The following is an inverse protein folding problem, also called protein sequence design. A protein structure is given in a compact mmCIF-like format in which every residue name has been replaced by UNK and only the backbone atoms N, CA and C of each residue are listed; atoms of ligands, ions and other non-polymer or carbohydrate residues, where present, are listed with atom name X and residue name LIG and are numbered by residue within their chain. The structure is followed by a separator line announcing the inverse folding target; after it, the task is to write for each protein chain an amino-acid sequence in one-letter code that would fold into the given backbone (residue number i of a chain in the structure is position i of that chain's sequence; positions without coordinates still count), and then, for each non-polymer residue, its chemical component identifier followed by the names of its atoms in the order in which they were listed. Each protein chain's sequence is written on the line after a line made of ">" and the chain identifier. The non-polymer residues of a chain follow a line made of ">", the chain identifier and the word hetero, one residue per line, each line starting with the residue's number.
data_IF_082980681509
#
_entry.id   IF_082980681509
#
_cell.length_a   1.000
_cell.length_b   1.000
_cell.length_c   1.000
_cell.angle_alpha   90.00
_cell.angle_beta   90.00
_cell.angle_gamma   90.00
#
_symmetry.space_group_name_H-M   'P 1'
#
loop_
_entity.id
_entity.type
_entity.pdbx_description
1 polymer ?
#
# COMPACT_ATOMS: atom_id res chain seq x y z
N UNK A 1 17.79 20.96 16.89
CA UNK A 1 17.04 21.50 15.88
C UNK A 1 16.36 20.58 15.63
N UNK A 2 14.60 20.81 15.31
CA UNK A 2 13.58 20.13 15.21
C UNK A 2 13.58 20.05 13.43
N UNK A 3 14.23 19.14 12.79
CA UNK A 3 13.56 18.69 11.68
C UNK A 3 12.47 18.93 11.11
N UNK A 4 11.86 19.83 10.46
CA UNK A 4 10.47 20.17 10.31
C UNK A 4 9.82 18.56 9.15
N UNK A 5 9.13 17.42 9.97
CA UNK A 5 8.55 16.79 8.79
C UNK A 5 8.63 17.33 7.81
N UNK A 6 9.30 16.93 6.58
CA UNK A 6 8.90 17.31 5.34
C UNK A 6 7.62 16.77 5.06
N UNK A 7 6.37 17.38 4.67
CA UNK A 7 5.27 16.85 3.92
C UNK A 7 5.56 16.23 2.87
N UNK A 8 5.34 15.13 3.20
CA UNK A 8 5.55 13.48 2.14
C UNK A 8 4.70 13.91 0.99
N UNK A 9 4.85 14.67 0.07
CA UNK A 9 3.79 14.96 -0.65
C UNK A 9 3.70 12.96 -2.12
N UNK A 10 2.06 13.03 -1.92
CA UNK A 10 2.47 11.09 -2.99
C UNK A 10 3.75 11.69 -3.70
N UNK A 11 4.28 10.88 -4.76
CA UNK A 11 5.01 11.33 -5.83
C UNK A 11 4.45 10.34 -7.18
N UNK A 12 4.70 10.92 -8.29
CA UNK A 12 4.37 10.28 -9.71
C UNK A 12 4.94 8.76 -9.29
N UNK A 13 4.88 7.40 -9.49
CA UNK A 13 5.62 6.70 -10.06
C UNK A 13 5.15 5.71 -11.02
N UNK A 14 5.84 5.18 -11.82
CA UNK A 14 5.88 4.57 -13.70
C UNK A 14 6.47 2.75 -13.20
N UNK A 15 5.38 2.34 -13.51
CA UNK A 15 5.80 0.27 -13.47
C UNK A 15 5.02 0.27 -15.11
N UNK A 16 6.26 -0.23 -15.91
CA UNK A 16 5.32 -0.66 -17.55
C UNK A 16 4.34 -0.23 -17.48
N UNK A 17 3.58 -0.61 -18.11
CA UNK A 17 1.99 0.34 -18.58
C UNK A 17 0.87 0.68 -17.57
N UNK A 18 1.69 0.70 -16.04
CA UNK A 18 0.94 1.32 -14.86
C UNK A 18 1.58 2.44 -14.41
N UNK A 19 0.82 3.87 -14.01
CA UNK A 19 1.25 4.96 -13.71
C UNK A 19 0.40 5.18 -12.47
N UNK A 20 0.89 5.18 -11.48
CA UNK A 20 0.68 5.42 -9.96
C UNK A 20 0.65 7.11 -9.65
N UNK A 21 -0.35 7.50 -9.50
CA UNK A 21 -0.40 9.17 -9.51
C UNK A 21 -0.77 9.39 -8.40
N UNK A 22 -1.36 10.68 -8.06
CA UNK A 22 -1.67 10.84 -6.33
C UNK A 22 -3.11 11.31 -6.75
N UNK A 23 -3.55 10.14 -5.50
CA UNK A 23 -5.03 10.59 -5.84
C UNK A 23 -5.47 11.70 -5.68
N UNK A 24 -6.67 12.21 -6.58
CA UNK A 24 -7.06 13.35 -6.27
C UNK A 24 -8.98 13.31 -6.57
N UNK A 25 -9.64 14.71 -6.58
CA UNK A 25 -10.89 14.38 -6.47
C UNK A 25 -11.33 13.71 -7.92
N UNK A 26 -10.74 14.00 -8.88
CA UNK A 26 -10.93 13.34 -10.39
C UNK A 26 -11.26 11.53 -10.36
N UNK A 27 -10.21 10.94 -8.86
CA UNK A 27 -10.76 9.64 -8.76
C UNK A 27 -11.80 9.23 -7.67
N UNK A 28 -12.11 10.16 -7.73
CA UNK A 28 -13.87 9.95 -5.90
C UNK A 28 -14.72 10.11 -7.17
N UNK A 29 -15.17 8.81 -8.09
CA UNK A 29 -16.46 8.48 -8.51
C UNK A 29 -17.33 7.88 -8.18
N UNK A 30 -18.20 7.57 -8.92
CA UNK A 30 -19.10 6.75 -8.86
C UNK A 30 -18.27 5.19 -8.56
N UNK A 31 -18.09 4.56 -9.23
CA UNK A 31 -16.91 3.60 -9.98
C UNK A 31 -16.05 3.33 -8.85
N UNK A 32 -15.63 4.55 -8.04
CA UNK A 32 -14.56 3.63 -6.94
C UNK A 32 -15.43 3.41 -5.77
N UNK A 33 -16.42 4.26 -5.99
CA UNK A 33 -17.29 4.11 -4.68
C UNK A 33 -17.98 2.83 -4.87
N UNK A 34 -18.14 2.02 -6.12
CA UNK A 34 -18.80 0.68 -6.42
C UNK A 34 -17.85 -0.27 -5.87
N UNK A 35 -16.59 0.21 -6.29
CA UNK A 35 -15.32 -1.28 -5.79
C UNK A 35 -15.37 -1.26 -4.25
N UNK A 36 -15.42 -0.39 -3.24
CA UNK A 36 -15.22 -0.61 -2.03
C UNK A 36 -17.01 -1.07 -1.59
N UNK A 37 -17.91 -1.33 -2.31
CA UNK A 37 -19.25 -2.05 -1.47
C UNK A 37 -19.56 -2.92 -2.84
N UNK A 38 -18.56 -3.45 -3.33
CA UNK A 38 -18.85 -4.58 -4.40
C UNK A 38 -17.83 -5.70 -3.29
N UNK A 39 -18.87 -6.96 -2.75
CA UNK A 39 -18.19 -7.72 -2.43
C UNK A 39 -17.16 -8.27 -2.34
N UNK A 40 -17.31 -9.02 -4.37
CA UNK A 40 -15.97 -9.53 -4.55
C UNK A 40 -14.78 -8.77 -4.66
N UNK A 41 -14.68 -7.55 -4.97
CA UNK A 41 -13.75 -6.82 -4.65
C UNK A 41 -12.79 -6.53 -3.63
N UNK A 42 -13.99 -6.61 -1.93
CA UNK A 42 -13.17 -5.92 -1.06
C UNK A 42 -13.32 -7.21 -0.10
N UNK A 43 -13.36 -8.41 -0.86
CA UNK A 43 -13.50 -10.07 -0.02
C UNK A 43 -12.67 -10.18 1.16
N UNK A 44 -11.71 -9.89 0.76
CA UNK A 44 -9.97 -10.23 1.77
C UNK A 44 -9.89 -8.70 2.63
N UNK A 45 -10.72 -7.38 2.70
CA UNK A 45 -10.48 -6.41 3.43
C UNK A 45 -11.34 -6.18 4.43
N UNK A 46 -11.24 -5.36 5.08
CA UNK A 46 -12.36 -4.97 6.20
C UNK A 46 -13.25 -3.99 5.87
N UNK A 47 -13.02 -3.26 4.85
CA UNK A 47 -14.19 -2.97 3.51
C UNK A 47 -15.20 -3.57 4.00
N UNK A 48 -15.53 -4.92 3.28
CA UNK A 48 -16.59 -5.93 3.77
C UNK A 48 -17.65 -5.53 4.56
N UNK A 49 -16.58 -4.73 5.86
CA UNK A 49 -18.00 -4.78 6.81
C UNK A 49 -18.46 -3.28 6.93
N UNK A 50 -18.42 -2.76 5.90
CA UNK A 50 -18.78 -1.18 5.59
C UNK A 50 -19.29 -0.77 4.58
N UNK A 51 -20.48 -0.11 4.38
CA UNK A 51 -21.17 1.07 3.34
C UNK A 51 -20.29 2.05 3.15
N UNK A 52 -19.87 2.35 1.54
CA UNK A 52 -19.04 3.41 1.62
C UNK A 52 -20.38 4.10 0.64
N UNK A 53 -20.30 5.44 1.22
CA UNK A 53 -20.69 7.08 0.25
C UNK A 53 -19.43 7.62 -0.55
N UNK A 54 -19.91 8.44 -1.49
CA UNK A 54 -18.78 9.51 -2.07
C UNK A 54 -18.25 10.54 -0.54
N UNK A 55 -19.17 10.72 0.16
CA UNK A 55 -18.54 11.87 1.12
C UNK A 55 -17.49 10.65 2.12
N UNK A 56 -18.12 9.62 2.34
CA UNK A 56 -16.96 8.19 3.18
C UNK A 56 -15.43 8.33 2.95
N UNK A 57 -15.94 8.27 1.39
CA UNK A 57 -14.41 8.48 0.67
C UNK A 57 -13.64 9.34 0.83
N UNK A 58 -14.25 10.53 0.76
CA UNK A 58 -14.03 11.90 0.68
C UNK A 58 -13.45 12.54 1.97
N UNK A 59 -14.40 11.85 3.10
CA UNK A 59 -12.91 11.76 4.58
C UNK A 59 -12.06 11.02 4.78
N UNK A 60 -12.18 10.17 3.84
CA UNK A 60 -11.12 9.06 4.19
C UNK A 60 -9.92 9.64 3.86
N UNK A 61 -9.75 10.16 2.05
CA UNK A 61 -8.75 10.90 1.40
C UNK A 61 -8.47 12.14 2.33
N UNK A 62 -8.71 12.74 2.33
CA UNK A 62 -8.39 14.14 3.19
C UNK A 62 -8.27 13.49 5.13
N UNK A 63 -8.47 12.83 5.60
CA UNK A 63 -7.81 12.38 6.97
C UNK A 63 -6.38 12.03 6.65
N UNK A 64 -6.30 11.03 5.82
CA UNK A 64 -5.48 9.90 4.87
C UNK A 64 -4.23 10.48 4.86
N UNK A 65 -4.33 11.61 3.54
CA UNK A 65 -3.38 12.88 3.55
C UNK A 65 -3.03 13.61 4.85
N UNK A 66 -3.72 14.27 5.00
CA UNK A 66 -3.49 14.72 6.38
C UNK A 66 -3.06 14.20 7.43
N UNK A 67 -2.82 12.70 7.84
CA UNK A 67 -2.27 12.25 8.56
C UNK A 67 -0.68 12.07 8.39
N UNK A 68 -0.12 12.74 6.62
CA UNK A 68 0.89 12.54 6.32
C UNK A 68 1.26 11.05 5.40
N UNK A 69 -0.15 10.17 5.00
CA UNK A 69 0.33 9.01 4.85
C UNK A 69 0.05 9.01 3.06
N UNK A 70 0.57 8.14 2.18
CA UNK A 70 0.76 8.42 0.84
C UNK A 70 -0.38 7.75 0.42
N UNK A 71 -1.53 7.88 -0.55
CA UNK A 71 -2.26 7.49 -1.62
C UNK A 71 -1.84 7.68 -3.48
N UNK A 72 -2.11 6.71 -3.58
CA UNK A 72 -2.20 6.53 -5.07
C UNK A 72 -3.25 6.01 -5.77
N UNK A 73 -3.61 6.34 -6.99
CA UNK A 73 -4.72 6.08 -7.95
C UNK A 73 -4.02 5.18 -8.89
N UNK A 74 -3.87 4.02 -9.24
CA UNK A 74 -3.53 3.13 -10.41
C UNK A 74 -4.14 3.04 -11.53
N UNK A 75 -3.35 3.83 -12.56
CA UNK A 75 -3.83 4.39 -13.82
C UNK A 75 -3.09 3.05 -15.06
N UNK A 76 -3.93 3.12 -15.76
CA UNK A 76 -3.18 2.35 -17.17
C UNK A 76 -2.45 3.43 -17.86
N UNK A 77 -1.41 3.59 -18.77
CA UNK A 77 -0.71 4.56 -19.25
C UNK A 77 -1.93 4.88 -20.39
N UNK A 78 -2.27 6.42 -20.48
CA UNK A 78 -3.50 6.48 -21.16
C UNK A 78 -4.99 5.88 -21.12
N UNK A 79 -4.99 5.29 -20.12
CA UNK A 79 -6.13 4.35 -19.93
C UNK A 79 -6.98 5.12 -18.81
N UNK A 80 -8.14 3.69 -17.60
CA UNK A 80 -8.81 4.36 -16.54
C UNK A 80 -8.14 4.16 -15.41
N UNK A 81 -8.72 4.93 -14.29
CA UNK A 81 -8.62 4.15 -13.00
C UNK A 81 -9.02 2.90 -12.69
N UNK A 82 -7.91 2.36 -12.37
CA UNK A 82 -8.11 0.70 -12.25
C UNK A 82 -8.20 -0.29 -10.58
N UNK A 83 -7.83 0.72 -9.74
CA UNK A 83 -7.67 0.23 -8.28
C UNK A 83 -6.64 1.66 -7.36
N UNK A 84 -6.76 1.20 -6.21
CA UNK A 84 -5.60 2.26 -5.08
C UNK A 84 -4.30 1.28 -4.62
N UNK A 85 -3.56 2.01 -4.30
CA UNK A 85 -2.41 2.10 -3.30
C UNK A 85 -1.96 2.80 -2.22
N UNK A 86 -1.83 1.99 -0.91
CA UNK A 86 -1.81 3.29 0.30
C UNK A 86 -0.53 2.97 0.43
N UNK A 87 0.39 4.01 1.06
CA UNK A 87 1.37 3.65 2.30
C UNK A 87 1.14 4.06 3.74
N UNK A 88 0.70 3.47 4.98
CA UNK A 88 0.88 3.99 6.19
C UNK A 88 1.82 4.23 6.15
N UNK A 89 2.70 5.63 6.71
CA UNK A 89 3.91 6.23 7.34
C UNK A 89 4.06 6.20 8.95
N UNK A 90 5.39 5.51 9.24
CA UNK A 90 5.50 5.53 10.64
C UNK A 90 6.59 5.93 10.69
N UNK A 91 6.84 7.13 10.96
CA UNK A 91 8.44 7.87 10.64
C UNK A 91 9.48 7.79 12.19
N UNK A 92 8.43 7.77 13.82
CA UNK A 92 9.02 7.33 14.66
C UNK A 92 9.45 6.31 14.67
N UNK A 93 8.84 4.69 13.90
CA UNK A 93 9.60 3.53 14.42
C UNK A 93 10.43 3.29 12.68
N UNK A 94 10.29 4.60 12.28
CA UNK A 94 10.96 4.04 10.42
C UNK A 94 9.91 2.92 10.11
N UNK A 95 9.01 2.92 9.51
CA UNK A 95 7.89 1.26 9.66
C UNK A 95 7.31 2.49 7.88
N UNK A 96 6.99 1.58 7.52
CA UNK A 96 5.94 2.00 6.09
C UNK A 96 5.00 0.67 5.52
N UNK A 97 3.72 1.26 5.91
CA UNK A 97 2.71 -0.56 5.33
C UNK A 97 1.90 -0.13 3.89
N UNK A 98 1.91 -1.50 3.42
CA UNK A 98 1.62 -1.45 2.04
C UNK A 98 0.31 -1.50 1.85
N UNK A 99 -0.90 -1.07 1.63
CA UNK A 99 -2.17 -2.08 1.13
C UNK A 99 -2.53 -1.35 -0.34
N UNK A 100 -3.49 -2.63 -1.03
CA UNK A 100 -3.63 -2.32 -2.37
C UNK A 100 -4.92 -2.74 -2.61
N UNK A 101 -5.84 -2.25 -3.62
CA UNK A 101 -7.27 -2.51 -4.14
C UNK A 101 -7.25 -2.49 -5.91
N UNK A 102 -7.48 -3.57 -6.23
CA UNK A 102 -7.50 -3.52 -7.62
C UNK A 102 -8.94 -3.82 -7.56
N UNK A 103 -9.67 -2.37 -8.34
CA UNK A 103 -11.26 -2.30 -8.25
C UNK A 103 -11.84 -3.18 -9.54
N UNK A 104 -11.34 -2.40 -10.66
CA UNK A 104 -11.70 -2.99 -12.26
C UNK A 104 -11.49 -4.62 -12.15
N UNK A 105 -12.37 -5.32 -12.45
CA UNK A 105 -12.26 -6.90 -12.81
C UNK A 105 -11.97 -6.98 -13.90
N UNK A 106 -11.97 -6.38 -14.72
CA UNK A 106 -11.11 -6.42 -16.20
C UNK A 106 -9.62 -6.25 -15.73
N UNK A 107 -9.23 -5.53 -15.05
CA UNK A 107 -8.01 -5.46 -14.41
C UNK A 107 -6.88 -6.52 -13.83
N UNK A 108 -7.49 -7.31 -12.99
CA UNK A 108 -7.08 -8.44 -12.42
C UNK A 108 -7.01 -9.69 -12.80
N UNK A 109 -5.31 -10.45 -12.43
CA UNK A 109 -5.22 -11.63 -13.27
C UNK A 109 -4.45 -11.09 -14.56
N UNK A 110 -3.75 -9.76 -14.49
CA UNK A 110 -3.10 -9.09 -15.61
C UNK A 110 -1.43 -8.41 -14.91
N UNK A 111 -1.12 -8.92 -13.60
CA UNK A 111 0.04 -8.27 -13.28
C UNK A 111 0.14 -7.51 -12.43
N UNK A 112 -1.04 -6.54 -12.94
CA UNK A 112 -1.09 -4.81 -11.86
C UNK A 112 -0.56 -4.59 -10.93
N UNK A 113 -1.27 -6.06 -10.29
CA UNK A 113 -1.13 -5.60 -8.23
C UNK A 113 0.13 -5.85 -8.08
N UNK A 114 1.14 -7.13 -8.95
CA UNK A 114 2.08 -7.17 -8.83
C UNK A 114 3.32 -5.70 -9.09
N UNK A 115 2.85 -5.09 -10.23
CA UNK A 115 3.99 -4.07 -10.75
C UNK A 115 3.80 -2.79 -10.10
N UNK A 116 2.35 -2.38 -9.80
CA UNK A 116 2.11 -1.21 -8.19
C UNK A 116 2.71 -1.51 -7.42
N UNK A 117 2.45 -2.68 -6.59
CA UNK A 117 3.25 -3.83 -5.28
C UNK A 117 4.67 -2.57 -5.41
N UNK A 118 5.03 -3.59 -6.58
CA UNK A 118 6.68 -3.84 -6.73
C UNK A 118 7.22 -2.06 -6.82
N UNK A 119 6.20 -0.76 -7.58
CA UNK A 119 6.75 0.12 -7.12
C UNK A 119 6.84 0.91 -5.96
N UNK A 120 5.83 0.50 -5.62
CA UNK A 120 5.74 1.82 -3.98
C UNK A 120 6.77 1.32 -3.28
N UNK A 121 7.08 -0.61 -3.35
CA UNK A 121 7.99 -1.10 -2.40
C UNK A 121 9.12 -0.46 -2.70
N UNK A 122 9.61 -0.42 -3.80
CA UNK A 122 11.21 -0.08 -4.11
C UNK A 122 11.37 1.30 -3.55
N UNK A 123 10.24 2.33 -4.18
CA UNK A 123 10.26 3.85 -3.47
C UNK A 123 10.60 3.67 -2.53
N UNK A 124 9.60 3.05 -1.43
CA UNK A 124 10.01 3.23 -0.24
C UNK A 124 11.35 2.23 0.73
N UNK A 125 11.66 1.42 -0.22
CA UNK A 125 13.07 0.60 0.11
C UNK A 125 13.93 1.73 0.18
N UNK A 126 13.96 2.60 -0.89
CA UNK A 126 14.48 3.30 -1.35
C UNK A 126 14.30 4.91 -0.47
N UNK A 127 14.01 4.84 0.09
CA UNK A 127 13.24 6.34 1.04
C UNK A 127 14.23 6.15 2.03
N UNK A 128 14.97 7.67 2.37
CA UNK A 128 15.74 7.02 3.94
C UNK A 128 15.28 7.35 5.43
N UNK A 129 14.29 7.41 5.30
CA UNK A 129 13.40 7.38 6.43
C UNK A 129 12.67 6.19 6.83
N UNK A 130 12.52 5.10 6.11
CA UNK A 130 12.18 3.37 6.54
C UNK A 130 13.24 3.02 6.34
N UNK A 131 12.97 1.79 7.79
CA UNK A 131 14.35 0.74 7.98
C UNK A 131 13.42 -0.70 7.31
N UNK A 132 11.59 -0.47 7.41
CA UNK A 132 11.16 -1.80 6.62
C UNK A 132 10.00 -1.23 6.39
N UNK A 133 9.47 -2.08 5.54
CA UNK A 133 8.26 -2.05 4.68
C UNK A 133 7.52 -3.26 5.34
N UNK A 134 6.31 -3.29 5.43
CA UNK A 134 5.39 -4.57 5.79
C UNK A 134 4.33 -4.28 4.89
N UNK A 135 4.05 -5.09 4.92
CA UNK A 135 2.32 -5.87 4.15
C UNK A 135 1.84 -6.84 5.29
N UNK A 136 0.10 -6.73 5.41
CA UNK A 136 -0.54 -7.89 5.72
C UNK A 136 -1.66 -8.47 4.63
N UNK A 137 -1.99 -9.82 5.14
CA UNK A 137 -3.39 -10.07 4.42
C UNK A 137 -3.91 -11.25 4.75
N UNK A 138 -5.26 -11.56 4.93
CA UNK A 138 -5.77 -13.18 5.04
C UNK A 138 -4.80 -14.12 4.93
N UNK A 139 -4.77 -15.41 5.53
CA UNK A 139 -3.99 -16.85 4.74
C UNK A 139 -4.80 -16.73 3.92
N UNK A 140 -6.19 -16.61 3.60
CA UNK A 140 -6.75 -17.04 2.49
C UNK A 140 -6.64 -16.49 0.88
N UNK A 141 -5.57 -15.31 1.28
CA UNK A 141 -5.52 -14.36 -0.01
C UNK A 141 -4.16 -14.85 -0.64
N UNK A 142 -4.39 -16.41 -1.13
CA UNK A 142 -2.85 -16.30 -2.07
C UNK A 142 -2.47 -15.49 -3.25
N UNK A 143 -4.09 -14.50 -3.60
CA UNK A 143 -3.08 -13.90 -4.72
C UNK A 143 -2.13 -12.98 -4.01
N UNK A 144 -2.90 -12.03 -2.94
CA UNK A 144 -1.66 -11.39 -2.46
C UNK A 144 -0.52 -11.88 -1.96
N UNK A 145 -0.10 -12.84 -1.01
CA UNK A 145 1.06 -13.77 -0.41
C UNK A 145 1.84 -13.62 -1.48
N UNK A 146 1.22 -14.39 -3.17
CA UNK A 146 2.12 -14.24 -4.21
C UNK A 146 2.59 -13.37 -4.38
N UNK A 147 1.95 -11.92 -4.22
CA UNK A 147 2.73 -10.75 -4.69
C UNK A 147 4.11 -10.56 -3.78
N UNK A 148 3.17 -10.60 -2.74
CA UNK A 148 4.13 -10.25 -1.91
C UNK A 148 6.00 -11.16 -1.84
N UNK A 149 5.41 -12.29 -1.96
CA UNK A 149 6.41 -13.32 -2.16
C UNK A 149 7.39 -13.06 -3.19
N UNK A 150 6.95 -12.32 -4.50
CA UNK A 150 7.05 -12.16 -5.73
C UNK A 150 8.32 -10.80 -5.37
N UNK A 151 7.74 -10.02 -4.75
CA UNK A 151 8.15 -8.88 -4.31
C UNK A 151 9.57 -8.73 -3.31
N UNK A 152 9.55 -9.96 -3.19
CA UNK A 152 10.86 -10.37 -1.93
C UNK A 152 10.91 -10.85 -0.03
N UNK A 153 9.61 -10.13 -0.79
CA UNK A 153 9.00 -9.59 1.02
C UNK A 153 9.06 -11.26 1.93
N UNK A 154 9.45 -11.52 3.11
CA UNK A 154 10.14 -12.80 3.81
C UNK A 154 9.01 -12.39 4.91
N UNK A 155 8.43 -13.61 5.51
CA UNK A 155 7.61 -13.50 6.54
C UNK A 155 7.96 -12.67 8.10
N UNK A 156 7.08 -12.16 8.48
CA UNK A 156 7.36 -11.29 9.83
C UNK A 156 6.54 -11.57 11.00
N UNK A 157 5.03 -12.21 10.53
CA UNK A 157 4.43 -12.88 11.81
C UNK A 157 3.74 -13.49 11.12
N UNK A 158 2.51 -13.84 12.30
CA UNK A 158 1.30 -14.54 12.19
C UNK A 158 -0.01 -14.06 13.63
N UNK A 159 -0.91 -13.55 12.76
CA UNK A 159 -2.02 -12.86 14.25
C UNK A 159 -2.90 -14.54 14.29
N UNK A 160 -2.68 -15.57 14.89
CA UNK A 160 -3.46 -16.57 14.63
C UNK A 160 -5.03 -16.68 15.17
N UNK A 161 -5.81 -17.07 14.00
CA UNK A 161 -7.42 -16.66 14.41
C UNK A 161 -7.88 -15.19 13.92
N UNK A 162 -7.37 -14.56 13.82
CA UNK A 162 -7.48 -13.13 14.13
C UNK A 162 -9.01 -12.50 13.47
N UNK A 163 -9.22 -13.09 12.31
CA UNK A 163 -10.30 -12.53 11.32
C UNK A 163 -11.47 -13.67 11.58
N UNK A 164 -12.64 -13.58 11.43
CA UNK A 164 -14.00 -14.13 10.80
C UNK A 164 -14.02 -13.61 9.41
N UNK A 165 -13.80 -14.75 8.35
CA UNK A 165 -13.79 -15.04 7.33
C UNK A 165 -14.98 -15.83 6.64
N UNK A 166 -15.58 -15.72 5.75
CA UNK A 166 -16.26 -16.47 5.48
C UNK A 166 -17.19 -17.17 6.39
N UNK A 167 -17.31 -17.21 7.94
CA UNK A 167 -18.17 -18.00 9.06
C UNK A 167 -16.65 -19.07 9.82
N UNK A 168 -15.62 -18.62 9.34
CA UNK A 168 -14.21 -19.27 9.80
C UNK A 168 -13.47 -18.14 10.81
N UNK A 169 -12.36 -18.42 11.28
CA UNK A 169 -11.71 -18.13 12.09
C UNK A 169 -10.45 -17.83 11.39
N UNK A 170 -9.50 -16.89 10.23
CA UNK A 170 -8.84 -16.98 10.09
C UNK A 170 -7.20 -16.15 10.41
N UNK A 171 -6.05 -16.76 9.97
CA UNK A 171 -5.15 -16.25 10.29
C UNK A 171 -4.82 -14.64 9.14
N UNK A 172 -4.08 -13.81 10.17
CA UNK A 172 -3.43 -12.61 9.04
C UNK A 172 -2.02 -13.14 9.34
N UNK A 173 -1.30 -13.04 8.16
CA UNK A 173 -0.16 -13.01 7.36
C UNK A 173 0.26 -11.72 7.59
N UNK A 174 1.67 -11.68 8.07
CA UNK A 174 2.47 -10.16 8.04
C UNK A 174 4.01 -10.54 7.31
N UNK A 175 4.15 -9.96 6.14
CA UNK A 175 5.15 -10.28 5.47
C UNK A 175 6.21 -8.32 5.35
N UNK A 176 7.18 -8.78 5.46
CA UNK A 176 8.00 -7.09 5.27
C UNK A 176 9.31 -7.41 4.40
N UNK A 177 10.32 -6.35 3.98
CA UNK A 177 11.33 -6.37 3.54
C UNK A 177 11.84 -5.23 4.09
N UNK A 178 13.01 -5.51 4.74
CA UNK A 178 14.16 -5.15 5.52
C UNK A 178 15.03 -3.79 4.02
N UNK A 179 14.61 -2.69 4.60
CA UNK A 179 15.64 -2.00 3.65
C UNK A 179 17.08 -1.60 3.89
N UNK A 180 18.01 -1.76 2.81
CA UNK A 180 19.45 -1.47 3.31
C UNK A 180 19.77 -0.34 3.65
N UNK A 181 20.42 -0.30 4.94
CA UNK A 181 20.85 0.70 5.97
C UNK A 181 21.70 1.49 5.01
N UNK A 182 21.70 2.82 4.56
CA UNK A 182 22.66 3.49 3.96
C UNK A 182 24.01 3.70 5.17
N UNK A 183 24.82 3.31 5.58
CA UNK A 183 26.20 3.24 6.52
C UNK A 183 26.32 4.33 5.84
N UNK A 184 26.21 5.51 5.92
CA UNK A 184 26.79 6.63 5.80
C UNK A 184 26.93 7.43 7.35
N UNK A 185 27.66 6.17 7.98
CA UNK A 185 28.54 6.66 9.10
C UNK A 185 30.13 6.58 8.40
N UNK A 186 30.42 8.19 7.98
CA UNK A 186 31.79 8.49 7.89
C UNK A 186 32.51 7.86 8.82
N UNK A 187 33.72 7.28 8.21
CA UNK A 187 35.27 6.84 8.67
C UNK A 187 35.97 8.34 8.76
N UNK A 188 35.52 8.75 9.81
CA UNK A 188 36.38 9.86 9.99
C UNK A 188 37.66 9.56 10.49
N UNK A 189 38.72 9.05 10.05
CA UNK A 189 40.08 8.62 10.72
C UNK A 189 40.02 9.68 11.50
N UNK A 190 40.59 9.11 12.95
CA UNK A 190 41.41 9.56 13.68
C UNK A 190 42.85 9.19 13.08
N UNK A 191 43.53 10.31 12.70
CA UNK A 191 44.90 10.57 12.15
C UNK A 191 45.15 11.37 13.26
N UNK A 192 46.07 10.73 14.17
CA UNK A 192 47.40 11.54 15.10
C UNK A 192 47.24 12.39 16.25
#
# INVERSE_FOLDING_TARGET
>A
MHATASEASTPYLQSGQLVLVPFSAKHLTATYVGWLNDPEVVRYSEQRHRRHSLQSCENFVQNFSAAGHLLWAIETTNGPHIGNITATLDFKNRLADIGILIGDPHSRGKGHGLAAWGAVLQFLQNHPSFDKVTGGCLSTNMPMLSIMEKCGMTADGVRLRHYLWEGQKVDILHRALHCPKNDQTGSSALGQ
#
